data_IF_707650154770
#
_entry.id   IF_707650154770
#
_cell.length_a   1.000
_cell.length_b   1.000
_cell.length_c   1.000
_cell.angle_alpha   90.00
_cell.angle_beta   90.00
_cell.angle_gamma   90.00
#
_symmetry.space_group_name_H-M   'P 1'
#
loop_
_entity.id
_entity.type
_entity.pdbx_description
1 polymer ?
#
# COMPACT_ATOMS: atom_id res chain seq x y z
N UNK A 1 4.15 -7.54 14.95
CA UNK A 1 5.92 -7.79 15.66
C UNK A 1 6.87 -7.99 14.29
N UNK A 2 6.77 -8.78 13.22
CA UNK A 2 7.76 -9.35 12.65
C UNK A 2 8.04 -8.00 11.86
N UNK A 3 6.52 -7.40 10.97
CA UNK A 3 6.67 -7.02 9.80
C UNK A 3 7.29 -5.63 10.51
N UNK A 4 6.73 -5.21 11.61
CA UNK A 4 7.10 -4.12 12.52
C UNK A 4 8.69 -4.22 11.99
N UNK A 5 9.51 -5.25 12.74
CA UNK A 5 11.13 -5.17 12.88
C UNK A 5 11.62 -4.93 11.29
N UNK A 6 10.69 -6.18 10.59
CA UNK A 6 11.28 -5.82 8.40
C UNK A 6 11.28 -4.29 8.30
N UNK A 7 10.22 -3.54 8.94
CA UNK A 7 9.77 -1.96 8.39
C UNK A 7 11.30 -1.29 9.45
N UNK A 8 11.52 -1.56 10.34
CA UNK A 8 13.01 -0.80 10.80
C UNK A 8 13.79 -1.10 10.42
N UNK A 9 14.05 -2.76 10.07
CA UNK A 9 15.45 -2.99 8.98
C UNK A 9 15.28 -2.17 7.68
N UNK A 10 14.15 -2.03 6.91
CA UNK A 10 14.48 -1.11 6.06
C UNK A 10 14.75 0.28 5.96
N UNK A 11 14.39 0.38 6.84
CA UNK A 11 15.02 2.07 7.32
C UNK A 11 16.38 2.28 7.42
N UNK A 12 17.01 1.25 8.14
CA UNK A 12 18.42 0.93 8.70
C UNK A 12 19.12 0.83 6.97
N UNK A 13 18.28 0.09 5.90
CA UNK A 13 18.52 0.01 4.96
C UNK A 13 18.04 0.97 3.56
N UNK A 14 17.83 2.36 4.01
CA UNK A 14 17.70 3.37 3.39
C UNK A 14 18.72 3.93 2.49
N UNK A 15 19.70 3.98 2.86
CA UNK A 15 20.68 4.48 2.15
C UNK A 15 21.41 3.14 0.82
N UNK A 16 21.21 2.38 0.94
CA UNK A 16 20.90 1.25 0.19
C UNK A 16 19.74 1.44 -1.09
N UNK A 17 18.62 1.19 -0.34
CA UNK A 17 17.46 1.81 -1.20
C UNK A 17 17.88 2.49 -2.28
N UNK A 18 18.22 3.75 -1.41
CA UNK A 18 18.78 4.88 -2.54
C UNK A 18 19.62 4.74 -3.78
N UNK A 19 20.63 4.34 -3.25
CA UNK A 19 21.55 3.87 -4.27
C UNK A 19 21.23 2.40 -5.42
N UNK A 20 19.86 1.89 -5.41
CA UNK A 20 19.06 1.53 -6.47
C UNK A 20 18.38 2.19 -6.69
N UNK A 21 18.64 3.64 -6.79
CA UNK A 21 18.10 4.20 -7.98
C UNK A 21 18.50 3.78 -9.59
N UNK A 22 19.93 3.58 -9.58
CA UNK A 22 20.52 3.49 -10.81
C UNK A 22 19.63 2.43 -11.87
N UNK A 23 19.07 2.49 -12.96
CA UNK A 23 19.11 1.91 -13.71
C UNK A 23 19.02 0.72 -13.96
N UNK A 24 19.49 -0.53 -13.74
CA UNK A 24 19.80 -1.86 -14.22
C UNK A 24 20.12 -2.26 -15.57
N UNK A 25 18.87 -1.70 -16.17
CA UNK A 25 18.32 -2.05 -17.59
C UNK A 25 17.92 -1.30 -18.47
N UNK A 26 17.88 -0.97 -19.59
CA UNK A 26 17.12 0.01 -21.03
C UNK A 26 16.34 -0.66 -21.60
N UNK A 27 14.84 -1.03 -21.18
CA UNK A 27 14.61 -1.43 -22.49
C UNK A 27 14.33 -0.52 -23.82
N UNK A 28 14.40 0.00 -24.99
CA UNK A 28 14.19 0.80 -26.14
C UNK A 28 13.38 -0.10 -26.94
N UNK A 29 12.26 -0.40 -26.71
CA UNK A 29 11.07 -0.58 -28.26
C UNK A 29 10.67 0.95 -28.68
N UNK A 30 10.52 0.79 -30.01
CA UNK A 30 10.23 1.36 -30.70
C UNK A 30 8.70 3.21 -30.57
N UNK A 31 8.22 1.86 -29.50
CA UNK A 31 6.84 2.55 -28.82
C UNK A 31 6.68 2.20 -27.57
N UNK A 32 7.87 1.69 -26.71
CA UNK A 32 8.00 1.84 -25.20
C UNK A 32 9.54 2.07 -24.36
N UNK A 33 9.96 3.11 -23.99
CA UNK A 33 11.27 3.22 -23.53
C UNK A 33 10.78 2.95 -22.27
N UNK A 34 11.84 1.96 -21.18
CA UNK A 34 11.91 1.99 -19.72
C UNK A 34 13.00 1.91 -19.75
N UNK A 35 13.55 2.42 -18.20
CA UNK A 35 14.85 2.35 -17.33
C UNK A 35 14.41 1.75 -16.87
N UNK A 36 14.36 0.31 -16.80
CA UNK A 36 13.73 -0.47 -15.44
C UNK A 36 15.21 -0.30 -14.19
N UNK A 37 14.19 0.00 -13.29
CA UNK A 37 14.75 0.22 -11.66
C UNK A 37 14.94 -0.84 -10.93
N UNK A 38 15.36 -1.00 -9.53
CA UNK A 38 14.78 -2.06 -8.87
C UNK A 38 13.61 -1.43 -8.15
N UNK A 39 13.74 -0.52 -7.92
CA UNK A 39 12.42 0.60 -7.56
C UNK A 39 10.86 1.01 -7.95
N UNK A 40 10.97 0.58 -9.45
CA UNK A 40 10.10 0.34 -10.12
C UNK A 40 9.93 -1.16 -10.03
N UNK A 41 10.30 -1.84 -10.58
CA UNK A 41 9.99 -3.28 -10.15
C UNK A 41 9.07 -3.54 -8.87
N UNK A 42 9.85 -3.38 -7.45
CA UNK A 42 9.19 -3.48 -6.25
C UNK A 42 8.14 -2.87 -6.15
N UNK A 43 7.74 -1.47 -6.96
CA UNK A 43 6.37 -0.72 -7.15
C UNK A 43 5.09 -1.01 -8.15
N UNK A 44 5.80 -1.66 -9.05
CA UNK A 44 4.97 -2.73 -10.23
C UNK A 44 4.18 -3.88 -9.24
N UNK A 45 5.02 -4.48 -9.39
CA UNK A 45 4.85 -5.83 -8.72
C UNK A 45 4.31 -5.51 -7.19
N UNK A 46 4.41 -4.76 -6.22
CA UNK A 46 3.86 -4.58 -4.89
C UNK A 46 2.15 -3.75 -5.54
N UNK A 47 2.19 -3.04 -6.25
CA UNK A 47 0.68 -2.26 -6.77
C UNK A 47 -0.09 -3.74 -7.76
N UNK A 48 0.33 -3.90 -8.30
CA UNK A 48 -0.04 -5.47 -8.74
C UNK A 48 -0.97 -6.36 -7.58
N UNK A 49 0.10 -6.59 -6.88
CA UNK A 49 0.09 -7.66 -5.93
C UNK A 49 -1.26 -7.16 -4.74
N UNK A 50 -0.86 -5.90 -4.40
CA UNK A 50 -2.53 -5.31 -3.85
C UNK A 50 -3.81 -5.32 -4.31
N UNK A 51 -3.57 -4.67 -5.74
CA UNK A 51 -4.89 -4.96 -6.34
C UNK A 51 -5.50 -6.35 -6.20
N UNK A 52 -4.69 -7.19 -6.67
CA UNK A 52 -5.10 -9.00 -7.01
C UNK A 52 -5.67 -8.94 -5.50
N UNK A 53 -4.96 -8.96 -4.37
CA UNK A 53 -5.28 -9.33 -3.04
C UNK A 53 -6.56 -8.71 -2.63
N UNK A 54 -6.64 -7.30 -2.46
CA UNK A 54 -7.67 -6.52 -2.00
C UNK A 54 -8.82 -6.70 -2.93
N UNK A 55 -8.94 -7.02 -4.32
CA UNK A 55 -10.02 -7.57 -4.83
C UNK A 55 -10.07 -9.11 -4.21
N UNK A 56 -9.26 -10.24 -4.61
CA UNK A 56 -9.98 -11.18 -4.07
C UNK A 56 -10.77 -11.16 -2.49
N UNK A 57 -9.99 -10.53 -1.26
CA UNK A 57 -10.52 -10.45 -0.05
C UNK A 57 -11.62 -9.81 -0.21
N UNK A 58 -11.99 -8.58 -0.94
CA UNK A 58 -13.50 -8.10 -1.20
C UNK A 58 -14.44 -9.37 -1.55
N UNK A 59 -14.11 -9.91 -3.06
CA UNK A 59 -14.92 -10.79 -3.79
C UNK A 59 -15.39 -12.31 -2.41
N UNK A 60 -14.23 -12.55 -1.66
CA UNK A 60 -14.80 -13.24 -0.34
C UNK A 60 -15.64 -12.85 0.09
N UNK A 61 -15.36 -11.48 1.19
CA UNK A 61 -16.34 -10.69 1.92
C UNK A 61 -17.80 -9.95 1.15
N UNK A 62 -17.69 -9.97 0.19
CA UNK A 62 -19.08 -10.05 -0.94
C UNK A 62 -19.73 -11.07 -0.68
N UNK A 63 -18.85 -12.33 -1.34
CA UNK A 63 -19.93 -13.56 -1.33
C UNK A 63 -19.87 -14.29 0.00
N UNK A 64 -19.76 -14.41 0.88
CA UNK A 64 -20.38 -14.91 2.30
C UNK A 64 -20.99 -13.91 2.69
N UNK A 65 -21.73 -12.89 2.39
CA UNK A 65 -22.56 -12.28 2.85
C UNK A 65 -23.77 -13.16 2.42
N UNK A 66 -23.63 -13.97 1.06
CA UNK A 66 -24.95 -14.66 0.89
C UNK A 66 -24.92 -15.96 1.27
N UNK A 67 -23.89 -16.47 1.56
CA UNK A 67 -24.08 -18.16 2.13
C UNK A 67 -24.07 -18.25 4.12
N UNK A 68 -24.45 -18.20 4.47
CA UNK A 68 -24.75 -18.43 5.93
C UNK A 68 -25.86 -19.73 5.76
N UNK A 69 -24.37 -20.71 5.62
CA UNK A 69 -24.72 -21.96 5.68
C UNK A 69 -23.74 -23.08 4.18
N UNK A 70 -22.80 -24.14 4.83
CA UNK A 70 -22.29 -24.82 4.21
C UNK A 70 -20.99 -24.07 3.84
N UNK A 71 -19.74 -24.60 4.26
CA UNK A 71 -18.32 -24.83 3.94
C UNK A 71 -17.16 -24.23 4.97
N UNK A 72 -17.71 -24.67 6.51
CA UNK A 72 -16.76 -23.97 7.60
C UNK A 72 -16.02 -25.82 7.40
N UNK A 73 -15.90 -26.76 6.88
CA UNK A 73 -15.01 -28.21 6.56
C UNK A 73 -14.25 -27.82 5.72
N UNK A 74 -13.57 -26.90 4.62
CA UNK A 74 -12.42 -27.48 4.32
C UNK A 74 -11.65 -26.14 3.93
N UNK A 75 -11.53 -24.97 4.53
CA UNK A 75 -10.49 -23.64 4.45
C UNK A 75 -9.35 -23.71 5.40
N UNK A 76 -9.66 -24.15 6.58
CA UNK A 76 -9.05 -23.70 7.79
C UNK A 76 -7.97 -24.25 8.10
N UNK A 77 -6.77 -24.10 6.87
CA UNK A 77 -5.40 -23.98 7.02
C UNK A 77 -5.20 -22.97 6.09
N UNK A 78 -4.68 -21.99 5.59
CA UNK A 78 -3.81 -21.30 5.46
C UNK A 78 -2.70 -21.83 6.07
N UNK A 79 -1.61 -22.04 6.11
CA UNK A 79 -0.08 -22.76 6.44
C UNK A 79 0.11 -21.01 7.10
N UNK A 80 0.61 -21.51 8.19
CA UNK A 80 1.72 -20.08 9.19
C UNK A 80 2.21 -19.11 8.54
N UNK A 81 2.90 -19.83 7.22
CA UNK A 81 3.82 -19.32 6.77
C UNK A 81 3.56 -19.03 5.12
N UNK A 82 2.46 -19.27 5.01
CA UNK A 82 1.48 -18.57 4.00
C UNK A 82 1.11 -16.98 4.34
N UNK A 83 0.13 -17.32 5.63
CA UNK A 83 0.09 -15.86 6.34
C UNK A 83 1.08 -14.73 6.74
N UNK A 84 1.95 -15.22 7.27
CA UNK A 84 3.34 -14.65 7.16
C UNK A 84 4.10 -14.08 6.44
N UNK A 85 4.26 -14.92 5.24
CA UNK A 85 4.50 -14.41 3.64
C UNK A 85 3.97 -13.06 3.33
N UNK A 86 2.24 -13.38 3.06
CA UNK A 86 1.67 -12.12 3.02
C UNK A 86 1.72 -11.19 3.64
N UNK A 87 1.71 -10.97 4.91
CA UNK A 87 1.92 -9.60 5.86
C UNK A 87 3.46 -9.30 5.42
N UNK A 88 4.28 -10.04 5.31
CA UNK A 88 6.28 -9.43 5.04
C UNK A 88 5.83 -8.75 3.37
N UNK A 89 4.84 -9.22 2.51
CA UNK A 89 5.09 -8.92 1.24
C UNK A 89 4.25 -7.68 1.45
N UNK A 90 2.79 -7.41 2.13
CA UNK A 90 2.40 -6.28 2.24
C UNK A 90 3.33 -4.72 2.52
N UNK A 91 3.77 -5.30 4.14
CA UNK A 91 4.72 -4.48 4.84
C UNK A 91 5.45 -3.96 3.94
N UNK A 92 6.67 -4.62 3.09
CA UNK A 92 7.40 -4.48 2.09
C UNK A 92 6.93 -3.31 1.31
N UNK A 93 6.01 -3.98 0.51
CA UNK A 93 5.44 -2.80 -0.27
C UNK A 93 5.20 -1.44 0.22
N UNK A 94 4.54 -1.22 0.99
CA UNK A 94 4.00 -0.23 1.98
C UNK A 94 5.18 0.83 2.56
N UNK A 95 6.14 -0.16 2.85
CA UNK A 95 7.43 0.48 3.37
C UNK A 95 7.97 1.41 2.02
N UNK A 96 8.08 0.91 1.59
CA UNK A 96 8.91 1.36 0.00
C UNK A 96 8.10 2.53 -0.52
N UNK A 97 6.82 2.61 -0.57
CA UNK A 97 6.20 3.76 -1.23
C UNK A 97 6.50 5.18 -0.29
N UNK A 98 6.49 4.60 1.22
CA UNK A 98 6.36 5.29 2.36
C UNK A 98 8.06 6.26 2.56
N UNK A 99 8.90 5.41 1.96
CA UNK A 99 10.06 5.45 2.07
C UNK A 99 10.62 6.50 0.74
N UNK A 100 9.76 5.79 -0.54
CA UNK A 100 10.12 6.76 -1.60
C UNK A 100 9.18 7.96 -1.66
N UNK A 101 8.33 8.13 -0.99
CA UNK A 101 7.50 9.55 -0.96
C UNK A 101 8.22 10.73 0.17
N UNK A 102 8.80 9.60 1.10
CA UNK A 102 9.92 10.62 1.92
C UNK A 102 11.13 11.42 1.51
N UNK A 103 11.63 10.04 0.42
CA UNK A 103 13.08 10.54 -0.34
C UNK A 103 12.40 11.37 -1.77
N UNK A 104 11.26 11.49 -2.50
CA UNK A 104 10.84 12.78 -3.18
C UNK A 104 10.69 13.93 -2.15
N UNK A 105 10.15 14.51 -1.26
CA UNK A 105 9.55 15.38 -0.57
C UNK A 105 11.22 15.74 -0.09
N UNK A 106 12.17 15.19 0.28
CA UNK A 106 13.30 15.76 1.33
C UNK A 106 14.20 15.80 0.36
N UNK A 107 14.40 15.78 -1.24
CA UNK A 107 15.82 15.90 -2.14
C UNK A 107 15.95 17.43 -1.75
N UNK A 108 16.77 18.02 -1.67
CA UNK A 108 17.37 19.58 -1.84
C UNK A 108 17.25 19.73 -0.43
N UNK A 109 17.00 19.24 0.56
CA UNK A 109 17.22 19.66 2.13
C UNK A 109 17.89 19.18 2.90
N UNK A 110 18.91 20.25 3.54
CA UNK A 110 19.77 19.63 4.47
C UNK A 110 19.61 19.27 5.37
N UNK A 111 20.11 17.77 5.57
CA UNK A 111 19.51 17.45 6.56
C UNK A 111 18.14 16.13 6.71
N UNK A 112 17.73 16.11 5.23
CA UNK A 112 17.07 15.58 4.49
C UNK A 112 16.89 13.82 5.05
N UNK A 113 18.05 13.16 5.53
CA UNK A 113 18.30 12.00 6.02
C UNK A 113 17.65 11.57 7.64
N UNK A 114 18.10 12.94 8.30
CA UNK A 114 17.41 12.66 9.59
C UNK A 114 15.58 13.29 9.68
N UNK A 115 15.49 14.07 8.47
CA UNK A 115 14.21 13.88 8.54
C UNK A 115 13.31 13.28 8.39
N UNK A 116 13.78 12.22 7.33
CA UNK A 116 13.26 10.55 6.81
C UNK A 116 13.09 9.65 8.03
N UNK A 117 14.41 9.61 8.42
CA UNK A 117 14.43 8.59 9.68
C UNK A 117 13.45 9.07 10.88
N UNK A 118 13.83 9.99 11.25
CA UNK A 118 12.30 10.87 12.20
C UNK A 118 11.12 10.21 12.40
N UNK A 119 10.54 11.12 10.91
CA UNK A 119 9.42 11.14 10.14
C UNK A 119 8.85 9.42 10.43
N UNK A 120 9.55 8.21 10.01
CA UNK A 120 9.25 7.11 9.87
C UNK A 120 9.09 6.60 11.30
N UNK A 121 10.14 6.72 12.15
CA UNK A 121 10.54 6.44 13.37
C UNK A 121 8.98 6.35 14.23
N UNK A 122 8.51 7.98 13.86
CA UNK A 122 7.02 8.34 14.80
C UNK A 122 6.16 7.90 14.31
N UNK A 123 6.41 7.52 13.58
CA UNK A 123 4.98 6.55 12.09
C UNK A 123 4.70 5.52 12.80
N UNK A 124 5.51 4.40 12.76
CA UNK A 124 5.78 3.37 13.13
C UNK A 124 5.33 3.26 14.93
N UNK A 125 6.13 4.36 15.77
CA UNK A 125 5.71 4.14 17.26
C UNK A 125 4.12 4.70 17.34
N UNK A 126 3.34 5.57 16.22
CA UNK A 126 2.22 6.08 16.46
C UNK A 126 1.64 4.48 15.71
N UNK A 127 2.08 4.20 14.92
CA UNK A 127 1.19 2.74 14.38
C UNK A 127 1.17 1.79 15.55
N UNK A 128 2.19 1.45 16.28
CA UNK A 128 2.33 0.66 17.17
C UNK A 128 1.06 0.76 18.52
N UNK A 129 1.03 1.97 19.14
CA UNK A 129 0.37 2.22 19.89
C UNK A 129 -1.41 2.15 19.66
N UNK A 130 -1.63 2.58 18.24
CA UNK A 130 -2.88 2.39 17.79
C UNK A 130 -3.37 1.18 17.13
N UNK A 131 -2.34 -0.12 16.88
CA UNK A 131 -2.86 -1.38 15.86
C UNK A 131 -3.75 -1.68 16.60
N UNK A 132 -3.95 -2.09 17.58
CA UNK A 132 -4.97 -3.19 18.39
C UNK A 132 -6.40 -2.74 18.30
N UNK A 133 -6.09 -1.37 19.40
CA UNK A 133 -7.77 -0.20 18.83
C UNK A 133 -8.15 0.19 17.41
N UNK A 134 -7.19 0.35 16.61
CA UNK A 134 -7.31 0.44 14.82
C UNK A 134 -8.34 -0.97 14.83
N UNK A 135 -7.61 -2.15 14.76
CA UNK A 135 -8.16 -3.49 14.43
C UNK A 135 -9.46 -3.87 14.86
N UNK A 136 -9.34 -3.81 15.80
CA UNK A 136 -10.86 -4.33 16.86
C UNK A 136 -11.87 -3.46 15.96
N UNK A 137 -11.47 -1.79 16.11
CA UNK A 137 -12.55 -0.52 15.52
C UNK A 137 -13.03 -1.49 13.83
N UNK A 138 -12.26 -1.82 12.97
CA UNK A 138 -12.27 -2.38 11.70
C UNK A 138 -13.37 -3.23 11.20
N UNK A 139 -12.69 -4.46 12.75
CA UNK A 139 -13.23 -6.09 12.67
C UNK A 139 -14.81 -5.68 13.09
N UNK A 140 -15.03 -4.95 13.77
CA UNK A 140 -16.30 -4.25 14.36
C UNK A 140 -17.43 -4.14 13.02
N UNK A 141 -16.81 -3.25 12.55
CA UNK A 141 -17.50 -2.57 11.21
C UNK A 141 -17.35 -3.00 9.66
N UNK A 142 -17.97 -3.34 9.33
CA UNK A 142 -17.77 -4.36 8.05
C UNK A 142 -17.32 -3.65 6.91
N UNK A 143 -18.51 -2.46 6.83
CA UNK A 143 -18.15 -1.14 5.70
C UNK A 143 -17.47 -0.71 5.95
N UNK A 144 -16.50 -0.23 7.15
CA UNK A 144 -15.20 0.50 7.05
C UNK A 144 -13.75 -0.67 7.35
N UNK A 145 -14.03 -2.18 6.72
CA UNK A 145 -13.11 -3.08 5.87
C UNK A 145 -13.51 -3.23 4.98
N UNK A 146 -14.28 -3.07 4.78
CA UNK A 146 -14.36 -3.50 2.78
C UNK A 146 -13.78 -2.07 1.81
N UNK A 147 -14.49 -0.68 2.93
CA UNK A 147 -13.74 0.38 2.26
C UNK A 147 -12.10 0.31 2.66
N UNK A 148 -11.48 -0.17 3.55
CA UNK A 148 -9.62 -0.45 3.41
C UNK A 148 -9.30 -0.58 2.82
N UNK A 149 -10.12 -1.88 2.01
CA UNK A 149 -9.88 -2.84 1.10
C UNK A 149 -9.65 -1.89 -0.59
N UNK A 150 -10.91 -1.70 -0.81
CA UNK A 150 -10.99 -0.41 -1.83
C UNK A 150 -9.75 1.05 -1.58
N UNK A 151 -9.55 1.53 0.12
CA UNK A 151 -8.06 1.62 -0.27
C UNK A 151 -6.75 1.21 -0.94
N UNK A 152 -6.60 0.24 -0.55
CA UNK A 152 -5.91 -0.60 -0.98
C UNK A 152 -5.62 -0.86 -2.51
N UNK A 153 -6.87 -0.90 -2.98
CA UNK A 153 -6.75 -0.92 -4.62
C UNK A 153 -6.43 0.39 -5.33
N UNK A 154 -6.71 1.51 -4.57
CA UNK A 154 -6.49 2.84 -5.00
C UNK A 154 -5.10 2.92 -4.41
N UNK A 155 -4.77 2.67 -3.38
CA UNK A 155 -2.69 2.67 -3.41
C UNK A 155 -2.30 2.01 -4.61
N UNK A 156 -2.40 0.32 -4.71
CA UNK A 156 -1.75 -0.57 -5.43
C UNK A 156 -2.17 -0.12 -6.99
N UNK A 157 -3.03 1.21 -7.25
CA UNK A 157 -3.24 1.54 -8.53
C UNK A 157 -2.18 2.75 -8.87
N UNK A 158 -2.34 3.91 -7.88
CA UNK A 158 -1.41 4.48 -7.25
C UNK A 158 0.30 3.73 -7.83
N UNK A 159 0.81 3.09 -7.11
CA UNK A 159 2.13 2.51 -7.27
C UNK A 159 2.16 2.28 -8.49
N UNK A 160 1.27 1.32 -9.02
CA UNK A 160 1.93 1.18 -10.67
C UNK A 160 2.06 2.35 -11.29
N UNK A 161 1.39 3.90 -11.29
CA UNK A 161 1.49 5.00 -11.89
C UNK A 161 2.82 5.32 -11.44
N UNK A 162 3.13 5.05 -10.28
CA UNK A 162 4.19 5.76 -9.43
C UNK A 162 5.37 4.82 -10.27
N UNK A 163 5.27 3.48 -9.95
CA UNK A 163 6.00 2.79 -11.01
C UNK A 163 6.30 2.92 -12.89
N UNK A 164 5.09 3.10 -13.19
CA UNK A 164 5.82 3.69 -14.45
C UNK A 164 6.35 5.10 -14.80
N UNK A 165 6.04 6.01 -14.09
CA UNK A 165 6.30 7.42 -14.29
C UNK A 165 8.13 7.31 -13.79
N UNK A 166 8.77 6.67 -12.53
CA UNK A 166 10.25 5.91 -12.36
C UNK A 166 11.07 5.30 -12.98
N UNK A 167 10.22 4.16 -13.94
CA UNK A 167 10.73 3.49 -15.19
C UNK A 167 10.96 4.52 -16.46
N UNK A 168 10.31 5.83 -16.09
CA UNK A 168 10.63 6.56 -17.49
C UNK A 168 9.72 6.04 -18.71
N UNK A 169 8.71 5.42 -18.26
CA UNK A 169 7.77 4.64 -19.34
C UNK A 169 7.01 5.68 -20.44
N UNK A 170 7.70 5.91 -21.87
CA UNK A 170 6.98 6.31 -22.60
C UNK A 170 6.04 5.63 -23.46
N UNK A 171 4.84 6.06 -23.37
CA UNK A 171 3.91 5.46 -24.23
C UNK A 171 3.31 6.03 -25.29
N UNK A 172 3.45 6.05 -26.19
CA UNK A 172 3.22 6.91 -27.24
C UNK A 172 3.35 7.96 -27.42
N UNK A 173 4.83 8.56 -26.95
CA UNK A 173 5.44 9.93 -26.82
C UNK A 173 5.10 10.62 -25.77
N UNK A 174 4.27 9.84 -24.68
CA UNK A 174 3.13 10.55 -23.73
C UNK A 174 4.18 10.11 -22.67
N UNK A 175 4.47 10.60 -21.52
CA UNK A 175 5.32 10.06 -20.22
C UNK A 175 4.10 10.41 -19.27
N UNK A 176 4.22 9.09 -18.66
CA UNK A 176 3.24 8.74 -17.42
C UNK A 176 3.70 10.03 -16.48
N UNK A 177 2.57 10.37 -16.49
CA UNK A 177 2.41 11.53 -15.57
C UNK A 177 2.02 10.70 -14.21
N UNK A 178 2.32 10.48 -12.96
CA UNK A 178 1.94 9.79 -11.45
C UNK A 178 0.67 10.66 -11.14
N UNK A 179 0.06 9.62 -10.30
CA UNK A 179 -1.12 10.27 -9.90
C UNK A 179 -1.06 10.78 -8.75
N UNK A 180 -1.46 12.99 -8.67
CA UNK A 180 -1.02 13.62 -7.85
C UNK A 180 -1.88 12.51 -5.80
N UNK A 181 -0.86 12.48 -4.90
CA UNK A 181 -1.38 12.10 -3.83
C UNK A 181 -2.56 12.60 -3.20
N UNK A 182 -2.41 14.11 -3.47
CA UNK A 182 -3.26 14.58 -3.10
C UNK A 182 -5.06 14.23 -3.47
N UNK A 183 -5.00 13.44 -4.61
CA UNK A 183 -6.55 13.39 -4.76
C UNK A 183 -7.14 11.56 -4.10
N UNK A 184 -6.20 11.50 -3.70
CA UNK A 184 -5.81 9.77 -3.32
C UNK A 184 -6.49 10.16 -1.70
N UNK A 185 -5.34 11.43 -1.04
CA UNK A 185 -6.09 11.65 0.31
C UNK A 185 -7.35 12.10 0.60
N UNK A 186 -7.58 12.87 -0.26
CA UNK A 186 -8.97 13.46 -0.50
C UNK A 186 -10.24 12.45 -0.69
N UNK A 187 -9.70 11.55 -1.62
CA UNK A 187 -10.96 10.49 -1.37
C UNK A 187 -11.39 9.28 -0.58
N UNK A 188 -9.95 9.01 0.22
CA UNK A 188 -9.70 8.16 1.54
C UNK A 188 -10.39 9.05 2.49
N UNK A 189 -10.14 10.87 3.07
CA UNK A 189 -10.67 11.24 4.28
C UNK A 189 -12.01 11.55 3.94
N UNK A 190 -12.55 11.59 2.24
CA UNK A 190 -13.95 11.70 2.22
C UNK A 190 -14.70 10.60 2.04
N UNK A 191 -13.98 9.35 1.45
CA UNK A 191 -15.10 8.27 1.98
C UNK A 191 -14.96 7.77 3.59
N UNK A 192 -13.86 8.04 4.59
CA UNK A 192 -13.97 7.69 5.55
C UNK A 192 -15.16 8.54 6.06
N UNK A 193 -15.21 10.23 5.85
CA UNK A 193 -16.17 10.82 5.72
C UNK A 193 -17.89 10.51 6.01
N UNK A 194 -18.06 9.98 4.87
CA UNK A 194 -19.25 9.61 4.35
C UNK A 194 -19.57 8.63 5.29
N UNK A 195 -18.50 7.40 5.46
CA UNK A 195 -18.80 6.37 6.21
C UNK A 195 -19.47 6.69 7.76
N UNK A 196 -18.60 7.25 8.18
CA UNK A 196 -18.77 7.68 9.38
C UNK A 196 -20.17 8.48 9.66
N UNK A 197 -20.95 9.62 8.90
CA UNK A 197 -21.89 10.04 8.91
C UNK A 197 -23.19 8.85 8.40
N UNK A 198 -22.74 7.78 7.82
CA UNK A 198 -23.68 6.84 7.47
C UNK A 198 -24.33 5.43 8.95
N UNK A 199 -22.24 5.24 9.23
CA UNK A 199 -22.92 4.98 10.88
C UNK A 199 -23.75 5.55 12.19
N UNK A 200 -23.77 6.56 11.90
CA UNK A 200 -24.58 7.53 12.61
C UNK A 200 -26.09 7.57 12.53
N UNK A 201 -25.85 7.53 11.13
CA UNK A 201 -27.41 7.40 10.72
C UNK A 201 -27.83 5.69 10.98
N UNK A 202 -27.01 5.40 10.94
CA UNK A 202 -28.13 3.67 11.50
C UNK A 202 -28.06 3.26 12.48
N UNK A 203 -26.86 4.23 13.42
CA UNK A 203 -27.15 4.27 15.23
C UNK A 203 -28.12 4.91 15.32
N UNK A 204 -29.12 5.82 15.08
CA UNK A 204 -30.94 6.47 15.29
C UNK A 204 -31.65 5.50 14.38
N UNK A 205 -30.86 4.80 13.97
CA UNK A 205 -32.36 3.70 13.04
C UNK A 205 -33.24 2.58 14.16
N UNK A 206 -31.92 2.08 15.13
CA UNK A 206 -32.14 1.34 16.38
C UNK A 206 -32.15 2.14 17.37
#
# INVERSE_FOLDING_TARGET
>A
FLAMFMRIALLFGINFLIQMKKPWFYIDFSWFSAGVTGQSLILLLGGLFLIYKSTKEIHEKVDNKGDEEKEIGKTAAKSFQGVLFQIIMIDLVFSFDSILTAVGMTNGVEGALYIMITAVVISVLIMMQFAVPVGNFVNKHPSIQILGLSFLILIGFMLITESAHLSNAQIFGGHVTPVQKGYLYFAITFSLFVEFLNMKVDKKKK
#
